data_IF_876466878712
#
_entry.id   IF_876466878712
#
_cell.length_a   1.000
_cell.length_b   1.000
_cell.length_c   1.000
_cell.angle_alpha   90.00
_cell.angle_beta   90.00
_cell.angle_gamma   90.00
#
_symmetry.space_group_name_H-M   'P 1'
#
loop_
_entity.id
_entity.type
_entity.pdbx_description
1 polymer ?
#
# COMPACT_ATOMS: atom_id res chain seq x y z
N UNK A 1 6.75 -2.01 -22.65
CA UNK A 1 6.48 -0.45 -23.86
C UNK A 1 7.30 0.36 -23.28
N UNK A 2 7.92 1.53 -24.05
CA UNK A 2 8.43 2.65 -24.68
C UNK A 2 7.54 3.86 -24.69
N UNK A 3 7.32 4.85 -23.44
CA UNK A 3 6.55 6.22 -23.52
C UNK A 3 7.04 6.85 -22.91
N UNK A 4 6.33 8.50 -23.20
CA UNK A 4 6.93 9.67 -21.98
C UNK A 4 6.62 9.87 -21.06
N UNK A 5 7.08 10.56 -19.98
CA UNK A 5 6.60 11.20 -18.81
C UNK A 5 5.14 11.86 -19.40
N UNK A 6 4.31 11.97 -18.55
CA UNK A 6 2.91 12.43 -18.44
C UNK A 6 2.08 11.61 -19.74
N UNK A 7 2.36 10.39 -20.43
CA UNK A 7 1.45 9.69 -21.10
C UNK A 7 0.24 9.19 -20.62
N UNK A 8 -0.82 9.24 -21.13
CA UNK A 8 -2.29 8.56 -20.72
C UNK A 8 -2.06 7.04 -20.29
N UNK A 9 -2.57 6.63 -19.14
CA UNK A 9 -2.50 5.37 -18.74
C UNK A 9 -3.54 5.15 -19.46
N UNK A 10 -4.47 5.12 -19.42
CA UNK A 10 -5.65 4.60 -20.69
C UNK A 10 -5.39 4.33 -21.73
N UNK A 11 -4.63 5.27 -22.48
CA UNK A 11 -4.12 4.61 -24.25
C UNK A 11 -2.87 3.67 -23.98
N UNK A 12 -1.81 3.76 -23.08
CA UNK A 12 -0.95 3.11 -22.87
C UNK A 12 -1.72 1.68 -22.82
N UNK A 13 -2.54 1.36 -21.88
CA UNK A 13 -2.89 -0.05 -21.60
C UNK A 13 -3.82 -0.55 -22.62
N UNK A 14 -4.22 0.22 -23.41
CA UNK A 14 -5.73 0.07 -24.50
C UNK A 14 -4.61 -1.66 -25.31
N UNK A 15 -5.83 -2.42 -24.81
CA UNK A 15 -5.08 -3.72 -25.92
C UNK A 15 -4.40 -4.70 -25.02
N UNK A 16 -4.11 -4.71 -24.16
CA UNK A 16 -2.48 -5.16 -23.34
C UNK A 16 -2.92 -5.39 -21.77
N UNK A 17 -4.32 -5.38 -21.31
CA UNK A 17 -4.96 -5.79 -20.34
C UNK A 17 -5.72 -6.90 -20.72
N UNK A 18 -5.49 -7.54 -19.58
CA UNK A 18 -6.60 -9.25 -19.71
C UNK A 18 -7.70 -8.47 -19.57
N UNK A 19 -8.52 -9.68 -19.46
CA UNK A 19 -10.27 -9.57 -19.60
C UNK A 19 -10.12 -9.75 -18.16
N UNK A 20 -11.57 -8.51 -17.49
CA UNK A 20 -11.89 -8.52 -16.08
C UNK A 20 -11.51 -7.15 -15.64
N UNK A 21 -11.97 -6.61 -14.43
CA UNK A 21 -12.06 -5.59 -13.95
C UNK A 21 -10.61 -5.49 -13.36
N UNK A 22 -10.31 -4.39 -14.06
CA UNK A 22 -8.51 -4.15 -13.61
C UNK A 22 -8.11 -2.57 -13.28
N UNK A 23 -7.24 -2.49 -11.97
CA UNK A 23 -7.13 -1.22 -11.42
C UNK A 23 -5.59 -0.70 -12.00
N UNK A 24 -5.50 0.13 -12.75
CA UNK A 24 -3.86 0.41 -13.35
C UNK A 24 -3.66 1.82 -12.84
N UNK A 25 -2.85 1.42 -12.56
CA UNK A 25 -1.58 2.31 -11.38
C UNK A 25 -0.49 3.32 -11.99
N UNK A 26 -0.25 4.52 -11.92
CA UNK A 26 0.93 4.96 -12.18
C UNK A 26 1.93 4.96 -11.42
N UNK A 27 3.19 4.10 -11.53
CA UNK A 27 4.54 3.33 -10.40
C UNK A 27 4.05 2.62 -9.81
N UNK A 28 4.18 2.34 -8.46
CA UNK A 28 4.34 0.56 -8.22
C UNK A 28 2.90 0.43 -7.95
N UNK A 29 3.12 -1.00 -7.00
CA UNK A 29 1.92 -1.31 -6.21
C UNK A 29 1.95 -0.68 -4.90
N UNK A 30 2.97 -0.60 -4.43
CA UNK A 30 3.22 -0.02 -3.14
C UNK A 30 3.09 1.57 -3.03
N UNK A 31 3.43 2.37 -3.54
CA UNK A 31 3.87 3.49 -3.67
C UNK A 31 2.76 4.36 -4.84
N UNK A 32 2.47 3.93 -5.27
CA UNK A 32 1.78 3.92 -7.10
C UNK A 32 0.16 4.54 -6.69
N UNK A 33 -0.05 5.77 -7.60
CA UNK A 33 -1.09 6.37 -7.36
C UNK A 33 -2.51 5.62 -8.82
N UNK A 34 -3.62 5.36 -7.85
CA UNK A 34 -4.09 4.85 -8.95
C UNK A 34 -5.21 5.42 -9.92
N UNK A 35 -5.11 5.33 -11.01
CA UNK A 35 -5.60 6.28 -12.83
C UNK A 35 -6.83 6.56 -12.60
N UNK A 36 -7.88 7.51 -11.79
CA UNK A 36 -9.09 8.29 -11.69
C UNK A 36 -9.52 9.35 -12.31
N UNK A 37 -9.95 9.46 -13.35
CA UNK A 37 -10.47 10.78 -14.49
C UNK A 37 -9.07 11.77 -14.73
N UNK A 38 -9.04 12.60 -13.83
CA UNK A 38 -7.75 13.49 -14.40
C UNK A 38 -6.57 13.13 -13.77
N UNK A 39 -6.28 11.86 -13.01
CA UNK A 39 -5.00 11.65 -12.68
C UNK A 39 -4.83 10.03 -14.02
N UNK A 40 -5.40 10.18 -15.14
CA UNK A 40 -4.85 9.20 -15.99
C UNK A 40 -3.39 9.60 -16.87
N UNK A 41 -2.99 9.94 -16.05
CA UNK A 41 -1.19 10.55 -16.69
C UNK A 41 -0.18 9.58 -15.85
N UNK A 42 0.67 9.05 -16.56
CA UNK A 42 2.10 8.61 -16.08
C UNK A 42 2.86 9.75 -14.94
N UNK A 43 2.96 9.70 -13.53
CA UNK A 43 3.24 10.63 -13.03
C UNK A 43 4.75 11.27 -13.37
N UNK A 44 4.94 12.47 -12.75
CA UNK A 44 6.54 13.13 -12.91
C UNK A 44 7.74 12.07 -12.54
N UNK A 45 7.42 11.25 -11.82
CA UNK A 45 8.52 10.62 -10.76
C UNK A 45 7.90 9.21 -10.85
N UNK A 46 7.36 8.42 -11.54
CA UNK A 46 6.72 7.54 -11.86
C UNK A 46 7.38 6.64 -12.84
N UNK A 47 8.53 5.82 -12.83
CA UNK A 47 9.21 4.68 -14.24
C UNK A 47 8.63 4.00 -14.79
N UNK A 48 7.53 3.54 -14.34
CA UNK A 48 6.51 2.18 -14.10
C UNK A 48 5.20 2.34 -14.29
N UNK A 49 4.43 1.52 -14.83
CA UNK A 49 2.94 1.48 -14.66
C UNK A 49 2.57 0.08 -14.16
N UNK A 50 1.38 -0.22 -13.00
CA UNK A 50 1.58 -1.60 -12.85
C UNK A 50 -0.01 -1.70 -12.86
N UNK A 51 -0.76 -2.99 -13.32
CA UNK A 51 -1.72 -3.11 -13.36
C UNK A 51 -2.47 -4.48 -12.34
N UNK A 52 -3.43 -4.31 -11.17
CA UNK A 52 -3.93 -5.09 -10.72
C UNK A 52 -5.10 -5.62 -10.93
N UNK A 53 -5.82 -6.98 -10.95
CA UNK A 53 -7.18 -7.32 -10.93
C UNK A 53 -7.67 -7.14 -9.88
N UNK A 54 -8.76 -6.36 -9.65
CA UNK A 54 -9.84 -5.99 -8.67
C UNK A 54 -10.03 -7.13 -8.40
N UNK A 55 -9.92 -6.89 -7.10
CA UNK A 55 -10.25 -8.30 -5.68
C UNK A 55 -12.07 -8.08 -5.00
N UNK A 56 -12.66 -8.31 -5.92
CA UNK A 56 -14.36 -8.16 -5.38
C UNK A 56 -14.80 -9.15 -4.56
N UNK A 57 -14.00 -10.62 -5.00
CA UNK A 57 -14.67 -11.84 -4.48
C UNK A 57 -14.02 -11.83 -2.73
N UNK A 58 -14.86 -11.98 -1.54
CA UNK A 58 -14.59 -12.53 -0.46
C UNK A 58 -14.88 -13.63 -0.26
N UNK A 59 -13.51 -14.35 0.06
CA UNK A 59 -13.99 -15.98 0.40
C UNK A 59 -14.07 -16.31 2.47
N UNK A 60 -15.26 -17.03 2.30
CA UNK A 60 -16.12 -17.28 3.43
C UNK A 60 -15.21 -18.40 3.89
N UNK A 61 -14.61 -18.03 5.62
CA UNK A 61 -13.55 -18.49 6.21
C UNK A 61 -12.24 -18.64 5.80
N UNK A 62 -11.53 -17.88 4.53
CA UNK A 62 -10.54 -18.22 4.12
C UNK A 62 -9.41 -17.90 4.85
N UNK A 63 -9.31 -17.91 5.98
CA UNK A 63 -8.21 -17.88 7.06
C UNK A 63 -8.32 -19.01 7.69
N UNK A 64 -9.05 -19.77 7.57
CA UNK A 64 -8.73 -21.63 8.62
C UNK A 64 -8.34 -22.23 7.05
N UNK A 65 -8.35 -22.01 6.01
CA UNK A 65 -7.84 -23.33 5.03
C UNK A 65 -6.58 -23.14 4.89
N UNK A 66 -5.95 -24.21 4.58
CA UNK A 66 -4.80 -24.32 4.33
C UNK A 66 -3.41 -23.31 3.69
N UNK A 67 -4.44 -22.57 2.42
CA UNK A 67 -3.87 -21.74 1.70
C UNK A 67 -2.84 -21.96 1.14
N UNK A 68 -2.58 -22.86 0.42
CA UNK A 68 -1.60 -23.45 -0.78
C UNK A 68 -1.55 -22.36 -1.79
N UNK A 69 -2.72 -21.15 -2.05
CA UNK A 69 -2.36 -20.44 -3.09
C UNK A 69 -2.19 -18.82 -1.88
N UNK A 70 -2.47 -18.81 -1.13
CA UNK A 70 -2.86 -17.34 -0.13
C UNK A 70 -1.18 -17.03 0.00
N UNK A 71 -0.67 -15.86 0.06
CA UNK A 71 0.12 -15.16 0.79
C UNK A 71 -0.20 -14.42 2.15
N UNK A 72 1.01 -14.65 3.30
CA UNK A 72 0.99 -14.30 4.32
C UNK A 72 2.42 -13.24 4.93
N UNK A 73 1.96 -12.86 5.38
CA UNK A 73 3.56 -11.79 5.69
C UNK A 73 3.88 -12.83 6.80
N UNK A 74 3.11 -13.01 8.17
CA UNK A 74 3.42 -13.87 8.94
C UNK A 74 3.55 -15.63 8.85
N UNK A 75 4.01 -16.15 7.40
CA UNK A 75 3.57 -17.31 6.82
C UNK A 75 2.96 -18.44 7.71
N UNK A 76 1.57 -17.56 7.51
CA UNK A 76 0.43 -18.88 8.71
C UNK A 76 0.29 -19.79 7.26
N UNK A 77 0.58 -19.83 6.31
CA UNK A 77 -0.52 -20.72 5.38
C UNK A 77 0.80 -21.94 4.87
N UNK A 78 0.29 -22.94 4.09
CA UNK A 78 1.09 -23.93 3.88
C UNK A 78 1.47 -23.81 2.57
N UNK A 79 1.35 -22.50 1.74
CA UNK A 79 2.45 -21.39 1.07
C UNK A 79 3.58 -21.58 1.16
N UNK A 80 3.82 -21.23 2.52
CA UNK A 80 5.27 -21.39 3.15
C UNK A 80 6.49 -22.25 2.47
N UNK A 81 5.53 -23.37 2.51
CA UNK A 81 6.25 -24.61 2.09
C UNK A 81 7.40 -24.26 0.76
N UNK A 82 6.97 -23.43 0.05
CA UNK A 82 7.40 -23.31 -1.40
C UNK A 82 7.73 -22.20 -1.05
N UNK A 83 9.14 -21.27 -1.14
CA UNK A 83 9.60 -19.78 -0.78
C UNK A 83 9.81 -19.35 -2.19
N UNK A 84 9.67 -20.37 -3.55
CA UNK A 84 9.86 -19.65 -4.88
C UNK A 84 8.18 -19.43 -5.41
N UNK A 85 7.06 -19.95 -4.57
CA UNK A 85 5.90 -19.58 -5.32
C UNK A 85 5.80 -18.18 -5.64
N UNK A 86 5.50 -17.81 -7.26
CA UNK A 86 4.89 -16.52 -7.43
C UNK A 86 2.90 -16.43 -6.46
N UNK A 87 2.74 -15.56 -6.39
CA UNK A 87 1.69 -15.25 -5.87
C UNK A 87 0.62 -14.27 -7.17
N UNK A 88 -0.81 -14.40 -7.12
CA UNK A 88 -1.43 -13.58 -8.20
C UNK A 88 -1.88 -12.70 -6.54
N UNK A 89 -1.45 -11.54 -6.51
CA UNK A 89 -1.97 -10.13 -6.19
C UNK A 89 -3.13 -9.38 -6.58
N UNK A 90 -4.31 -9.46 -6.26
CA UNK A 90 -5.09 -8.29 -6.50
C UNK A 90 -5.22 -7.22 -5.95
N UNK A 91 -6.50 -6.25 -6.11
CA UNK A 91 -6.55 -5.23 -4.75
C UNK A 91 -7.31 -5.26 -3.68
N UNK A 92 -7.39 -6.71 -3.35
CA UNK A 92 -8.07 -7.36 -2.23
C UNK A 92 -7.05 -7.37 -0.98
N UNK A 93 -7.11 -6.15 -0.10
CA UNK A 93 -6.62 -6.32 1.24
C UNK A 93 -6.47 -7.94 2.32
N UNK A 94 -7.70 -8.71 1.72
CA UNK A 94 -7.99 -9.71 2.55
C UNK A 94 -8.26 -9.30 3.97
N UNK A 95 -8.83 -8.62 4.41
CA UNK A 95 -9.14 -8.47 5.98
C UNK A 95 -10.12 -6.75 5.76
N UNK A 96 -10.30 -6.60 7.05
CA UNK A 96 -10.76 -5.05 7.24
C UNK A 96 -10.47 -4.46 8.28
N UNK A 97 -9.79 -3.25 8.69
CA UNK A 97 -9.72 -2.16 9.56
C UNK A 97 -9.72 -2.32 10.95
N UNK A 98 -8.69 -2.55 11.48
CA UNK A 98 -8.71 -3.43 12.96
C UNK A 98 -7.35 -2.18 13.57
N UNK A 99 -7.22 -2.60 15.22
CA UNK A 99 -6.36 -2.06 15.47
C UNK A 99 -5.49 -1.85 15.60
N UNK A 100 -4.19 -1.12 15.78
CA UNK A 100 -3.21 -1.63 15.44
C UNK A 100 -2.22 -2.85 16.47
N UNK A 101 -1.91 -3.62 16.13
CA UNK A 101 -1.41 -5.03 17.34
C UNK A 101 0.65 -4.53 17.19
N UNK A 102 1.48 -4.29 18.15
CA UNK A 102 2.50 -3.78 18.08
C UNK A 102 3.36 -5.19 18.38
N UNK A 103 3.13 -5.75 17.26
CA UNK A 103 4.22 -7.09 16.86
C UNK A 103 5.64 -7.08 16.19
N UNK A 104 6.15 -5.75 16.22
CA UNK A 104 7.45 -5.87 15.59
C UNK A 104 6.99 -6.00 13.89
N UNK A 105 6.09 -5.92 13.15
CA UNK A 105 6.10 -6.02 11.35
C UNK A 105 6.73 -4.89 11.35
N UNK A 106 6.06 -3.79 12.00
CA UNK A 106 6.10 -1.87 10.87
C UNK A 106 8.31 -2.04 11.26
N UNK A 107 8.42 -2.39 12.29
CA UNK A 107 10.12 -2.29 12.68
C UNK A 107 11.10 -2.72 11.84
N UNK A 108 10.55 -3.82 11.32
CA UNK A 108 11.25 -4.92 10.19
C UNK A 108 11.06 -4.15 8.97
N UNK A 109 10.85 -3.35 8.53
CA UNK A 109 10.40 -2.85 7.26
C UNK A 109 10.41 -1.34 6.96
N UNK A 110 10.58 -0.45 7.94
CA UNK A 110 10.93 0.82 8.15
C UNK A 110 12.10 1.32 7.47
N UNK A 111 12.33 2.02 6.49
CA UNK A 111 13.57 2.12 5.91
C UNK A 111 14.61 3.49 6.62
N UNK A 112 13.95 4.12 7.56
CA UNK A 112 14.29 4.87 8.49
C UNK A 112 14.52 4.81 9.27
N UNK A 113 15.76 5.64 10.14
CA UNK A 113 15.73 5.58 11.98
C UNK A 113 14.68 6.18 12.62
N UNK A 114 13.04 5.92 12.42
CA UNK A 114 11.90 6.26 13.00
C UNK A 114 11.23 5.19 13.62
N UNK A 115 10.57 5.36 14.60
CA UNK A 115 10.00 4.10 15.94
C UNK A 115 8.72 4.11 15.14
N UNK A 116 8.38 3.15 14.18
CA UNK A 116 7.22 2.82 13.36
C UNK A 116 5.79 2.84 14.13
N UNK A 117 5.48 2.45 15.00
CA UNK A 117 4.57 1.55 15.81
C UNK A 117 3.97 2.78 16.58
N UNK A 118 4.80 3.73 17.21
CA UNK A 118 4.52 5.04 17.81
C UNK A 118 4.07 6.00 17.02
N UNK A 119 4.27 6.36 15.70
CA UNK A 119 4.23 7.30 15.14
C UNK A 119 3.27 7.06 14.56
N UNK A 120 2.44 5.79 13.88
CA UNK A 120 1.07 5.38 13.23
C UNK A 120 0.26 5.47 14.09
N UNK A 121 0.26 4.89 15.55
CA UNK A 121 -0.76 5.43 16.34
C UNK A 121 -0.75 7.25 16.40
N UNK A 122 -0.22 8.09 16.92
CA UNK A 122 -0.19 9.53 16.50
C UNK A 122 -0.96 9.79 15.03
N UNK A 123 -0.41 9.42 14.41
CA UNK A 123 -1.49 9.50 13.18
C UNK A 123 -2.76 8.69 13.00
N UNK A 124 -2.84 7.80 13.33
CA UNK A 124 -3.80 7.67 13.20
C UNK A 124 -5.01 8.70 14.60
N UNK A 125 -4.61 8.99 15.62
CA UNK A 125 -5.17 9.93 16.38
C UNK A 125 -5.40 11.44 16.07
N UNK A 126 -4.44 11.65 15.19
CA UNK A 126 -4.15 13.14 14.16
C UNK A 126 -3.34 14.00 15.71
N UNK A 127 -2.55 13.47 16.05
CA UNK A 127 -1.57 13.94 17.56
C UNK A 127 -0.66 14.42 17.02
N UNK A 128 -0.61 16.16 16.19
CA UNK A 128 0.25 16.33 15.57
C UNK A 128 1.66 16.79 16.25
N UNK A 129 1.46 17.25 17.43
CA UNK A 129 2.37 17.27 17.94
C UNK A 129 3.18 15.91 18.12
N UNK A 130 2.82 15.40 18.86
CA UNK A 130 3.42 13.87 18.71
C UNK A 130 4.39 13.12 17.70
N UNK A 131 3.35 13.41 16.27
CA UNK A 131 3.51 12.84 15.18
C UNK A 131 4.77 13.45 15.23
N UNK A 132 5.29 14.80 15.10
CA UNK A 132 6.50 15.70 14.81
C UNK A 132 7.55 15.25 15.48
N UNK A 133 7.37 15.07 16.89
CA UNK A 133 8.22 14.85 18.05
C UNK A 133 9.18 13.15 17.56
N UNK A 134 8.11 12.58 16.72
CA UNK A 134 8.34 10.98 16.36
C UNK A 134 8.84 10.93 14.98
N UNK A 135 9.08 12.57 13.82
CA UNK A 135 9.64 12.08 13.50
C UNK A 135 9.15 11.94 11.72
N UNK A 136 7.48 12.50 11.53
CA UNK A 136 6.42 12.70 10.67
C UNK A 136 6.91 13.41 9.39
N UNK A 137 8.24 14.95 10.33
CA UNK A 137 8.25 15.70 8.63
C UNK A 137 9.62 15.45 7.97
N UNK A 138 10.09 14.01 8.31
CA UNK A 138 11.49 13.18 7.78
C UNK A 138 10.45 12.65 6.52
N UNK A 139 9.27 12.42 6.89
CA UNK A 139 8.49 11.30 5.28
C UNK A 139 7.98 11.78 4.36
N UNK A 140 7.55 10.74 3.41
CA UNK A 140 7.13 11.17 2.19
C UNK A 140 6.19 9.60 2.47
N UNK A 141 4.67 9.95 1.75
CA UNK A 141 4.28 9.17 1.50
C UNK A 141 4.39 7.15 1.50
N UNK A 142 5.19 7.69 0.48
CA UNK A 142 5.77 6.57 -0.51
C UNK A 142 6.92 5.45 0.74
N UNK A 143 7.35 6.14 1.34
CA UNK A 143 8.07 5.92 2.16
C UNK A 143 7.23 4.96 3.32
N UNK A 144 6.23 5.05 3.62
CA UNK A 144 5.16 4.30 4.59
C UNK A 144 4.61 2.76 3.48
N UNK A 145 4.50 3.08 2.48
CA UNK A 145 3.96 1.59 1.61
C UNK A 145 4.26 0.62 2.05
N UNK A 146 5.81 0.35 2.02
CA UNK A 146 5.76 -1.13 2.88
C UNK A 146 5.59 -1.53 4.14
N UNK A 147 5.00 -0.35 5.23
CA UNK A 147 4.59 -0.76 6.20
C UNK A 147 3.37 -0.80 6.31
N UNK A 148 2.66 0.17 5.06
CA UNK A 148 0.94 -0.28 4.90
C UNK A 148 0.53 -1.54 4.73
N UNK A 149 1.79 -2.47 3.73
CA UNK A 149 1.77 -3.69 2.85
C UNK A 149 1.86 -4.61 4.66
N UNK A 150 2.51 -4.68 5.21
CA UNK A 150 2.59 -5.23 6.65
C UNK A 150 1.56 -5.01 7.08
N UNK A 151 0.82 -4.41 7.40
CA UNK A 151 -0.05 -3.69 8.36
C UNK A 151 -1.43 -4.99 8.76
N UNK A 152 -0.95 -5.92 9.86
CA UNK A 152 -2.14 -6.80 10.41
C UNK A 152 -3.50 -6.05 10.43
N UNK A 153 -3.96 -4.07 10.66
CA UNK A 153 -4.68 -3.75 11.14
C UNK A 153 -5.24 -3.41 9.60
N UNK A 154 -4.32 -3.06 8.34
CA UNK A 154 -4.90 -3.07 7.40
C UNK A 154 -5.21 -1.33 6.89
N UNK A 155 -4.23 -0.74 7.75
CA UNK A 155 -4.21 0.81 7.73
C UNK A 155 -3.75 1.46 6.35
N UNK A 156 -4.04 2.13 6.06
CA UNK A 156 -3.07 2.86 4.70
C UNK A 156 -2.42 4.08 5.45
N UNK A 157 -1.04 3.92 5.34
CA UNK A 157 -0.24 5.42 6.02
C UNK A 157 -0.24 6.15 5.00
N UNK A 158 -0.30 6.32 4.10
CA UNK A 158 0.46 7.21 3.09
C UNK A 158 -0.76 8.21 3.35
N UNK A 159 -2.29 7.88 2.93
CA UNK A 159 -3.11 9.11 3.45
C UNK A 159 -2.98 9.62 4.73
N UNK A 160 -2.81 8.86 5.44
CA UNK A 160 -2.75 8.88 6.92
C UNK A 160 -2.11 10.81 6.89
N UNK A 161 -0.39 10.32 7.04
CA UNK A 161 0.50 11.16 6.90
C UNK A 161 -0.08 12.19 6.31
N UNK A 162 -0.09 12.47 5.02
CA UNK A 162 -0.45 13.57 4.18
C UNK A 162 -1.95 14.82 4.86
N UNK A 163 -2.61 13.93 5.89
CA UNK A 163 -3.72 14.39 6.59
C UNK A 163 -3.08 14.96 7.26
N UNK A 164 -1.75 14.68 8.17
CA UNK A 164 -1.46 15.07 9.46
C UNK A 164 -0.71 16.41 9.22
N UNK A 165 0.55 16.41 8.48
CA UNK A 165 1.25 17.20 7.48
C UNK A 165 0.88 18.56 6.92
N UNK A 166 -0.84 18.14 6.40
CA UNK A 166 -1.56 18.96 5.94
C UNK A 166 -2.32 20.22 7.20
N UNK A 167 -2.51 19.41 8.02
CA UNK A 167 -2.86 20.01 9.12
C UNK A 167 -1.80 20.99 10.31
N UNK A 168 -0.34 20.43 10.36
CA UNK A 168 0.63 20.87 10.59
C UNK A 168 1.13 22.20 9.80
N UNK A 169 0.76 22.35 8.45
CA UNK A 169 0.98 23.18 7.32
C UNK A 169 0.22 24.57 7.71
N UNK A 170 -1.46 24.45 8.48
CA UNK A 170 -2.16 25.13 8.50
C UNK A 170 -2.10 25.51 9.98
N UNK A 171 -1.77 24.98 11.39
CA UNK A 171 -1.46 24.98 12.24
C UNK A 171 -0.57 25.92 12.77
N UNK A 172 0.50 25.76 11.93
CA UNK A 172 1.95 27.21 11.71
C UNK A 172 3.15 26.28 12.42
#
# INVERSE_FOLDING_TARGET
LRTRLGASLSQLTTGQLKEGENRIISGSVLSGRAETGPLDFLGRYHIQVSVLAEGREREFLGWQKPGADKFSVKNVFVSKLNPSKLFNFTTSTEGSDRAIVPIGSYEQVMPLDIIPTFLFRALIVEDTDRAQALGCLELDEEDLGLCTFVCPGKHEFGPMLRQNLGRIEMEG
#
